data_IF_210608765228
#
_entry.id   IF_210608765228
#
_cell.length_a   1.000
_cell.length_b   1.000
_cell.length_c   1.000
_cell.angle_alpha   90.00
_cell.angle_beta   90.00
_cell.angle_gamma   90.00
#
_symmetry.space_group_name_H-M   'P 1'
#
loop_
_entity.id
_entity.type
_entity.pdbx_description
1 polymer ?
#
# COMPACT_ATOMS: atom_id res chain seq x y z
N UNK A 1 6.05 -24.78 14.88
CA UNK A 1 6.43 -25.09 13.40
C UNK A 1 5.93 -23.96 12.78
N UNK A 2 7.44 -23.62 12.05
CA UNK A 2 7.44 -22.07 10.82
C UNK A 2 6.48 -22.84 9.47
N UNK A 3 6.04 -21.99 9.26
CA UNK A 3 5.19 -22.48 7.84
C UNK A 3 5.70 -21.33 6.72
N UNK A 4 7.53 -22.01 6.34
CA UNK A 4 8.15 -20.95 5.48
C UNK A 4 8.04 -20.56 3.72
N UNK A 5 6.89 -20.57 3.24
CA UNK A 5 6.93 -20.49 1.55
C UNK A 5 7.27 -19.11 0.87
N UNK A 6 8.37 -18.85 0.55
CA UNK A 6 9.34 -18.06 -0.35
C UNK A 6 9.13 -18.93 -1.81
N UNK A 7 7.92 -18.63 -2.42
CA UNK A 7 8.03 -18.89 -3.82
C UNK A 7 8.70 -17.52 -4.53
N UNK A 8 10.33 -17.66 -4.81
CA UNK A 8 9.93 -16.11 -5.95
C UNK A 8 9.35 -16.14 -6.50
N UNK A 9 8.69 -15.37 -7.66
CA UNK A 9 7.79 -15.03 -9.06
C UNK A 9 8.66 -15.66 -10.08
N UNK A 10 8.29 -16.49 -10.76
CA UNK A 10 9.32 -16.66 -12.36
C UNK A 10 8.79 -15.68 -13.35
N UNK A 11 9.56 -15.70 -13.24
CA UNK A 11 10.22 -14.75 -14.67
C UNK A 11 9.05 -15.26 -16.00
N UNK A 12 9.07 -14.01 -16.37
CA UNK A 12 8.04 -13.50 -18.31
C UNK A 12 6.93 -14.42 -18.09
N UNK A 13 5.69 -14.14 -18.11
CA UNK A 13 4.82 -14.49 -19.05
C UNK A 13 3.78 -13.21 -19.63
N UNK A 14 4.34 -12.66 -21.09
CA UNK A 14 4.02 -11.79 -21.76
C UNK A 14 2.60 -11.61 -21.95
N UNK A 15 1.50 -11.03 -21.04
CA UNK A 15 0.08 -11.22 -21.94
C UNK A 15 -0.30 -9.14 -21.21
N UNK A 16 -0.35 -8.45 -22.10
CA UNK A 16 -1.21 -7.66 -22.18
C UNK A 16 -2.50 -8.06 -21.76
N UNK A 17 -3.02 -7.62 -20.16
CA UNK A 17 -3.82 -7.50 -19.40
C UNK A 17 -4.32 -6.19 -18.96
N UNK A 18 -4.74 -5.22 -19.86
CA UNK A 18 -5.51 -4.59 -19.50
C UNK A 18 -5.48 -3.55 -18.59
N UNK A 19 -4.79 -2.52 -18.74
CA UNK A 19 -4.65 -1.16 -17.31
C UNK A 19 -5.89 -0.64 -17.11
N UNK A 20 -6.91 -1.34 -16.53
CA UNK A 20 -7.81 -0.91 -15.77
C UNK A 20 -7.87 -0.87 -14.75
N UNK A 21 -7.01 0.81 -14.30
CA UNK A 21 -7.41 1.93 -14.02
C UNK A 21 -7.97 1.60 -12.56
N UNK A 22 -7.28 1.53 -11.20
CA UNK A 22 -7.83 1.44 -9.69
C UNK A 22 -7.94 2.54 -9.63
N UNK A 23 -8.25 3.46 -9.80
CA UNK A 23 -8.62 4.66 -9.59
C UNK A 23 -9.97 4.43 -8.14
N UNK A 24 -10.02 5.44 -7.73
CA UNK A 24 -11.38 5.69 -6.37
C UNK A 24 -12.33 6.07 -7.60
N UNK A 25 -13.43 5.32 -7.12
CA UNK A 25 -14.76 5.64 -7.49
C UNK A 25 -15.37 6.20 -7.08
N UNK A 26 -14.73 7.37 -5.95
CA UNK A 26 -15.28 8.49 -5.60
C UNK A 26 -15.26 9.83 -6.37
N UNK A 27 -16.49 10.19 -7.03
CA UNK A 27 -16.58 11.35 -7.61
C UNK A 27 -15.36 12.51 -7.50
N UNK A 28 -14.64 13.06 -7.95
CA UNK A 28 -13.85 14.17 -8.01
C UNK A 28 -12.56 13.20 -6.78
N UNK A 29 -12.27 12.15 -6.43
CA UNK A 29 -11.17 11.44 -6.12
C UNK A 29 -9.86 11.99 -6.84
N UNK A 30 -9.26 12.07 -6.28
CA UNK A 30 -7.40 12.33 -7.42
C UNK A 30 -6.54 10.59 -6.95
N UNK A 31 -7.17 9.86 -6.48
CA UNK A 31 -6.32 8.32 -5.68
C UNK A 31 -6.14 7.60 -7.27
N UNK A 32 -5.51 7.67 -7.74
CA UNK A 32 -4.86 6.63 -8.94
C UNK A 32 -4.63 5.24 -8.58
N UNK A 33 -4.48 4.42 -6.71
CA UNK A 33 -4.38 3.66 -6.56
C UNK A 33 -4.54 3.45 -5.12
N UNK A 34 -5.29 2.05 -4.87
CA UNK A 34 -5.13 1.74 -3.11
C UNK A 34 -4.02 1.21 -3.16
N UNK A 35 -3.54 1.79 -1.81
CA UNK A 35 -2.53 0.85 -1.20
C UNK A 35 -2.91 0.93 -0.02
N UNK A 36 -2.06 -0.29 0.72
CA UNK A 36 -3.42 -0.79 1.93
C UNK A 36 -2.15 -0.31 3.11
N UNK A 37 -2.90 0.44 4.20
CA UNK A 37 -2.66 0.31 4.99
C UNK A 37 -2.98 -0.43 6.41
N UNK A 38 -1.83 -0.75 7.10
CA UNK A 38 -2.01 -1.54 8.37
C UNK A 38 -2.84 -1.08 9.52
N UNK A 39 -3.72 -1.87 10.16
CA UNK A 39 -4.40 -1.13 11.12
C UNK A 39 -4.87 -2.24 12.00
N UNK A 40 -4.56 -1.89 13.15
CA UNK A 40 -4.98 -3.24 14.20
C UNK A 40 -6.03 -2.77 15.21
N UNK A 41 -7.45 -3.77 14.80
CA UNK A 41 -8.64 -2.97 15.35
C UNK A 41 -8.87 -1.65 14.81
N UNK A 42 -9.25 -0.74 16.12
CA UNK A 42 -8.99 0.88 16.09
C UNK A 42 -7.63 1.57 16.13
N UNK A 43 -6.08 0.83 16.31
CA UNK A 43 -5.35 1.12 15.88
C UNK A 43 -4.83 1.31 14.78
N UNK A 44 -4.43 2.18 14.11
CA UNK A 44 -4.20 2.54 12.81
C UNK A 44 -2.60 3.26 12.71
N UNK A 45 -1.39 2.54 12.06
CA UNK A 45 -0.17 2.88 12.05
C UNK A 45 -0.02 4.43 11.60
N UNK A 46 1.15 4.65 11.96
CA UNK A 46 1.43 6.10 11.74
C UNK A 46 2.45 6.21 10.78
N UNK A 47 2.47 7.40 9.54
CA UNK A 47 4.20 7.34 9.48
C UNK A 47 5.11 7.36 10.44
N UNK A 48 6.30 7.06 9.72
CA UNK A 48 7.24 7.73 10.59
C UNK A 48 7.88 9.35 11.32
N UNK A 49 6.94 10.32 10.99
CA UNK A 49 6.52 11.35 11.40
C UNK A 49 5.59 12.05 12.27
N UNK A 50 4.88 10.91 12.53
CA UNK A 50 4.28 10.73 13.49
C UNK A 50 3.00 10.74 13.24
N UNK A 51 2.33 11.64 12.21
CA UNK A 51 1.35 11.90 11.30
C UNK A 51 0.46 10.79 10.82
N UNK A 52 -1.12 10.82 10.63
CA UNK A 52 -2.04 9.60 9.82
C UNK A 52 -1.46 9.63 8.52
N UNK A 53 -2.07 9.10 7.87
CA UNK A 53 -1.60 8.37 6.15
C UNK A 53 -2.76 9.72 5.71
N UNK A 54 -3.40 10.17 6.00
CA UNK A 54 -4.63 11.26 5.90
C UNK A 54 -4.35 12.26 5.91
N UNK A 55 -3.06 12.55 6.67
CA UNK A 55 -2.04 14.26 6.53
C UNK A 55 -1.03 13.87 5.37
N UNK A 56 -1.18 13.12 4.23
CA UNK A 56 0.02 13.27 3.51
C UNK A 56 -0.96 13.53 2.19
N UNK A 57 -0.24 13.86 0.86
CA UNK A 57 -0.65 13.76 -0.16
C UNK A 57 -0.93 12.61 -0.69
N UNK A 58 -2.05 12.50 -1.57
CA UNK A 58 -2.41 11.50 -2.50
C UNK A 58 -1.86 11.33 -3.77
N UNK A 59 -0.69 11.82 -4.20
CA UNK A 59 0.12 11.73 -5.12
C UNK A 59 1.58 11.06 -4.24
N UNK A 60 1.95 10.28 -5.35
CA UNK A 60 3.61 9.54 -4.66
C UNK A 60 4.50 10.96 -4.29
N UNK A 61 5.57 11.22 -3.79
CA UNK A 61 5.96 10.61 -2.71
C UNK A 61 4.94 10.45 -1.52
N UNK A 62 3.98 10.98 -1.86
CA UNK A 62 3.25 10.95 -0.39
C UNK A 62 3.55 12.13 0.54
N UNK A 63 3.98 13.07 0.32
CA UNK A 63 4.58 14.19 1.29
C UNK A 63 3.66 14.46 2.42
N UNK A 64 3.77 14.82 4.09
CA UNK A 64 3.06 14.77 4.58
C UNK A 64 2.68 16.36 4.41
N UNK A 65 1.25 16.70 4.72
CA UNK A 65 0.92 18.06 4.42
C UNK A 65 1.30 18.91 5.81
N UNK A 66 1.07 18.36 6.80
CA UNK A 66 1.37 19.21 8.05
C UNK A 66 2.38 20.30 8.61
N UNK A 67 1.63 21.48 8.89
CA UNK A 67 2.85 22.29 8.52
C UNK A 67 4.01 21.99 9.61
N UNK A 68 5.32 22.66 9.48
CA UNK A 68 6.67 22.44 10.00
C UNK A 68 7.10 20.96 9.87
N UNK A 69 6.57 20.00 8.93
CA UNK A 69 6.99 18.65 8.89
C UNK A 69 7.75 18.28 7.57
N UNK A 70 8.68 17.64 8.11
CA UNK A 70 10.01 17.50 6.84
C UNK A 70 9.65 16.75 6.08
N UNK A 71 8.87 15.76 6.55
CA UNK A 71 8.63 14.25 5.87
C UNK A 71 8.75 14.34 4.62
N UNK A 72 9.41 13.56 3.44
CA UNK A 72 9.67 13.64 2.10
C UNK A 72 8.84 12.54 1.76
N UNK A 73 8.49 11.33 2.36
CA UNK A 73 7.69 10.67 1.75
C UNK A 73 6.75 9.28 2.86
N UNK A 74 5.91 9.11 2.87
CA UNK A 74 5.05 8.26 3.79
C UNK A 74 5.80 7.00 3.69
N UNK A 75 6.51 6.52 5.20
CA UNK A 75 6.98 5.00 5.58
C UNK A 75 6.40 4.88 6.96
N UNK A 76 6.06 3.28 7.03
CA UNK A 76 5.49 3.00 8.35
C UNK A 76 6.10 2.12 8.91
N UNK A 77 6.82 2.47 10.14
CA UNK A 77 7.66 2.02 10.97
C UNK A 77 7.46 0.48 11.36
N UNK A 78 5.71 0.27 11.03
CA UNK A 78 5.61 -1.35 11.51
C UNK A 78 6.37 -2.47 10.93
N UNK A 79 6.75 -3.40 11.29
CA UNK A 79 7.04 -4.37 11.04
C UNK A 79 6.11 -5.51 11.02
N UNK A 80 5.68 -6.09 10.12
CA UNK A 80 4.48 -7.10 9.72
C UNK A 80 4.90 -8.69 10.18
N UNK A 81 3.83 -9.42 11.38
CA UNK A 81 3.84 -10.51 11.59
C UNK A 81 5.00 -11.43 10.29
N UNK A 82 4.63 -11.31 9.91
CA UNK A 82 5.92 -12.44 8.62
C UNK A 82 7.90 -11.75 9.11
N UNK A 83 8.05 -10.71 10.28
CA UNK A 83 8.99 -10.37 10.43
C UNK A 83 9.76 -9.09 9.37
N UNK A 84 8.67 -9.18 7.70
CA UNK A 84 9.45 -7.82 7.30
C UNK A 84 8.70 -6.39 7.96
N UNK A 85 9.48 -5.65 7.15
CA UNK A 85 8.95 -3.96 7.75
C UNK A 85 7.69 -3.97 6.55
N UNK A 86 6.86 -2.96 6.71
CA UNK A 86 5.46 -2.52 5.70
C UNK A 86 5.91 -2.39 4.47
N UNK A 87 7.54 -1.60 4.40
CA UNK A 87 7.94 -1.06 2.81
C UNK A 87 8.33 -2.14 2.08
N UNK A 88 8.54 -3.57 2.56
CA UNK A 88 8.63 -4.50 2.04
C UNK A 88 7.49 -5.40 1.49
N UNK A 89 6.49 -5.03 1.42
CA UNK A 89 5.17 -5.47 0.99
C UNK A 89 5.07 -4.43 -0.14
N UNK A 90 4.22 -5.02 -1.12
CA UNK A 90 3.37 -4.77 -2.54
C UNK A 90 2.40 -4.91 -2.61
N UNK A 91 1.12 -4.11 -2.40
CA UNK A 91 -0.94 -4.06 -2.57
C UNK A 91 -0.66 -4.94 -4.09
N UNK A 92 -1.35 -6.00 -4.10
CA UNK A 92 -1.60 -6.35 -5.39
C UNK A 92 -3.63 -6.85 -5.46
N UNK A 93 -3.45 -6.62 -6.52
CA UNK A 93 -5.12 -6.73 -7.18
C UNK A 93 -5.29 -7.73 -7.83
N UNK A 94 -6.57 -8.59 -7.60
CA UNK A 94 -6.68 -9.81 -7.74
C UNK A 94 -8.04 -9.72 -8.69
N UNK A 95 -8.44 -9.64 -9.71
CA UNK A 95 -9.68 -10.00 -10.22
C UNK A 95 -10.42 -10.89 -9.50
N UNK A 96 -11.71 -10.83 -8.46
CA UNK A 96 -12.48 -12.55 -8.42
C UNK A 96 -12.59 -13.11 -9.53
N UNK A 97 -11.91 -15.00 -9.15
CA UNK A 97 -12.30 -15.55 -10.72
C UNK A 97 -13.73 -16.06 -9.78
N UNK A 98 -14.71 -15.52 -10.46
CA UNK A 98 -16.29 -15.96 -10.52
C UNK A 98 -16.00 -17.55 -11.32
N UNK A 99 -15.59 -18.81 -10.42
CA UNK A 99 -16.29 -19.70 -11.36
C UNK A 99 -17.46 -20.32 -11.49
N UNK A 100 -18.07 -20.41 -12.74
CA UNK A 100 -19.33 -20.63 -13.20
C UNK A 100 -19.43 -21.93 -12.66
#
# INVERSE_FOLDING_TARGET
PLYHHLAAPPSRMNNAVDNRNNKCSYPGCKCLKFNFHVQFGKLQTRCACKHKHTDHSHSPPHRCNRPFCNCKAYSCLWTCPCGHSWKSHSTQFTPKQFRC
#
